data_IF_964455798363
#
_entry.id   IF_964455798363
#
_cell.length_a   1.000
_cell.length_b   1.000
_cell.length_c   1.000
_cell.angle_alpha   90.00
_cell.angle_beta   90.00
_cell.angle_gamma   90.00
#
_symmetry.space_group_name_H-M   'P 1'
#
loop_
_entity.id
_entity.type
_entity.pdbx_description
1 polymer ?
#
# COMPACT_ATOMS: atom_id res chain seq x y z
N UNK A 1 -26.11 -4.11 -47.25
CA UNK A 1 -27.16 -2.71 -46.55
C UNK A 1 -27.56 -3.51 -45.31
N UNK A 2 -26.82 -3.00 -44.09
CA UNK A 2 -27.23 -3.44 -43.05
C UNK A 2 -28.66 -3.54 -42.13
N UNK A 3 -29.00 -4.88 -41.58
CA UNK A 3 -30.53 -4.74 -40.75
C UNK A 3 -30.34 -4.05 -39.77
N UNK A 4 -31.29 -3.39 -39.17
CA UNK A 4 -31.63 -2.59 -38.22
C UNK A 4 -32.04 -3.58 -36.74
N UNK A 5 -31.96 -4.30 -36.82
CA UNK A 5 -32.13 -5.69 -35.77
C UNK A 5 -30.80 -6.12 -35.50
N UNK A 6 -29.75 -6.18 -36.44
CA UNK A 6 -27.97 -7.01 -35.89
C UNK A 6 -27.49 -5.73 -35.33
N UNK A 7 -28.13 -4.56 -35.56
CA UNK A 7 -27.34 -3.53 -34.61
C UNK A 7 -27.72 -3.40 -33.65
N UNK A 8 -28.68 -3.51 -33.54
CA UNK A 8 -29.68 -3.55 -31.77
C UNK A 8 -28.78 -5.08 -31.13
N UNK A 9 -28.39 -5.97 -31.75
CA UNK A 9 -27.43 -7.20 -30.90
C UNK A 9 -26.57 -6.73 -30.63
N UNK A 10 -25.60 -6.61 -31.67
CA UNK A 10 -24.73 -5.90 -31.55
C UNK A 10 -24.26 -5.34 -30.26
N UNK A 11 -24.77 -4.09 -30.37
CA UNK A 11 -24.99 -3.32 -29.34
C UNK A 11 -25.35 -3.59 -28.03
N UNK A 12 -26.39 -4.48 -27.63
CA UNK A 12 -26.81 -5.22 -26.55
C UNK A 12 -25.45 -6.28 -26.07
N UNK A 13 -24.90 -7.04 -27.08
CA UNK A 13 -23.83 -7.81 -26.72
C UNK A 13 -22.58 -7.64 -26.05
N UNK A 14 -21.91 -5.91 -26.68
CA UNK A 14 -21.17 -5.07 -26.03
C UNK A 14 -21.08 -4.44 -24.48
N UNK A 15 -22.42 -4.24 -24.01
CA UNK A 15 -22.91 -4.02 -22.73
C UNK A 15 -22.84 -5.12 -21.61
N UNK A 16 -23.05 -6.20 -21.94
CA UNK A 16 -22.57 -7.56 -21.30
C UNK A 16 -21.08 -8.23 -21.24
N UNK A 17 -20.46 -7.92 -21.99
CA UNK A 17 -19.02 -7.96 -21.44
C UNK A 17 -18.10 -6.64 -20.84
N UNK A 18 -18.74 -5.38 -20.99
CA UNK A 18 -18.78 -4.36 -20.52
C UNK A 18 -18.64 -4.73 -18.72
N UNK A 19 -19.97 -5.22 -18.64
CA UNK A 19 -20.23 -5.18 -17.37
C UNK A 19 -19.14 -6.13 -16.07
N UNK A 20 -18.80 -7.35 -17.47
CA UNK A 20 -18.21 -7.89 -16.49
C UNK A 20 -16.56 -7.57 -15.93
N UNK A 21 -16.09 -6.69 -16.29
CA UNK A 21 -15.08 -5.86 -16.38
C UNK A 21 -14.60 -4.53 -15.30
N UNK A 22 -16.04 -3.80 -14.79
CA UNK A 22 -16.91 -3.18 -13.37
C UNK A 22 -16.49 -3.62 -12.36
N UNK A 23 -16.62 -5.05 -12.59
CA UNK A 23 -17.01 -5.77 -11.29
C UNK A 23 -15.53 -6.25 -10.38
N UNK A 24 -14.51 -5.69 -10.75
CA UNK A 24 -13.32 -5.93 -10.22
C UNK A 24 -13.40 -5.13 -9.35
N UNK A 25 -13.48 -5.13 -8.20
CA UNK A 25 -13.17 -4.01 -7.09
C UNK A 25 -11.95 -3.58 -6.95
N UNK A 26 -11.21 -2.45 -7.40
CA UNK A 26 -10.07 -1.83 -6.74
C UNK A 26 -9.69 -1.95 -5.55
N UNK A 27 -10.13 -2.33 -4.43
CA UNK A 27 -9.97 -2.64 -3.41
C UNK A 27 -9.25 -3.89 -2.63
N UNK A 28 -9.51 -4.71 -3.35
CA UNK A 28 -8.71 -5.78 -3.62
C UNK A 28 -7.89 -6.19 -4.16
N UNK A 29 -6.84 -4.95 -4.98
CA UNK A 29 -6.05 -5.49 -5.97
C UNK A 29 -5.39 -4.37 -5.32
N UNK A 30 -5.32 -3.45 -4.12
CA UNK A 30 -4.72 -2.55 -3.41
C UNK A 30 -4.37 -3.35 -2.36
N UNK A 31 -4.87 -4.29 -1.52
CA UNK A 31 -4.44 -5.35 -1.03
C UNK A 31 -3.22 -6.37 -1.04
N UNK A 32 -3.26 -6.72 -2.64
CA UNK A 32 -2.44 -7.64 -3.19
C UNK A 32 -1.31 -6.54 -3.37
N UNK A 33 -1.54 -5.13 -3.47
CA UNK A 33 -0.28 -4.18 -3.67
C UNK A 33 0.77 -3.64 -3.16
N UNK A 34 0.07 -4.16 -1.58
CA UNK A 34 0.96 -4.18 -0.11
C UNK A 34 2.06 -5.10 -0.36
N UNK A 35 2.92 -4.97 -1.21
CA UNK A 35 4.46 -5.20 -1.46
C UNK A 35 5.28 -5.18 0.00
N UNK A 36 5.32 -6.42 0.70
CA UNK A 36 6.22 -6.62 1.67
C UNK A 36 7.50 -5.85 1.71
N UNK A 37 7.33 -4.78 0.87
CA UNK A 37 9.22 -4.18 1.37
C UNK A 37 8.97 -3.96 2.66
N UNK A 38 10.34 -4.50 3.83
CA UNK A 38 11.12 -4.14 5.18
C UNK A 38 11.09 -2.49 4.91
N UNK A 39 10.12 -1.61 6.22
CA UNK A 39 10.30 -0.25 6.06
C UNK A 39 11.12 -0.01 6.92
N UNK A 40 12.45 0.81 6.32
CA UNK A 40 13.74 0.93 7.07
C UNK A 40 13.73 3.01 7.43
N UNK A 41 14.12 3.10 8.52
CA UNK A 41 14.39 4.50 9.09
C UNK A 41 16.06 4.85 9.65
N UNK A 42 16.48 6.04 9.12
CA UNK A 42 17.81 6.44 9.94
C UNK A 42 17.56 7.48 10.19
N UNK A 43 17.93 7.91 12.11
CA UNK A 43 17.76 9.26 12.68
C UNK A 43 18.81 9.57 13.00
N UNK A 44 18.91 10.49 13.21
CA UNK A 44 20.32 11.63 13.91
C UNK A 44 19.28 12.68 14.95
N UNK A 45 20.16 11.90 16.13
CA UNK A 45 19.74 12.82 17.19
C UNK A 45 20.49 14.12 17.56
N UNK A 46 20.62 15.38 16.75
CA UNK A 46 21.25 16.78 17.01
C UNK A 46 21.81 17.03 18.41
N UNK A 47 20.73 16.48 19.72
CA UNK A 47 20.74 17.24 20.61
C UNK A 47 21.62 16.20 21.82
N UNK A 48 21.89 14.78 21.54
CA UNK A 48 22.57 13.61 22.05
C UNK A 48 23.80 13.29 21.28
N UNK A 49 23.74 13.32 20.09
CA UNK A 49 24.18 13.06 19.26
C UNK A 49 24.40 11.88 18.52
N UNK A 50 23.27 10.93 19.03
CA UNK A 50 23.14 9.46 18.35
C UNK A 50 22.47 9.30 17.28
N UNK A 51 22.67 7.94 16.78
CA UNK A 51 22.50 8.02 14.98
C UNK A 51 21.70 6.55 15.44
N UNK A 52 20.73 6.26 14.83
CA UNK A 52 20.01 4.49 14.14
C UNK A 52 19.63 4.90 13.50
N UNK A 53 19.78 3.81 12.64
CA UNK A 53 19.67 3.10 11.25
C UNK A 53 18.63 1.88 11.71
N UNK A 54 17.49 1.81 11.11
CA UNK A 54 16.97 1.05 11.90
C UNK A 54 15.60 0.28 11.07
N UNK A 55 15.23 -1.17 10.73
CA UNK A 55 14.17 -1.62 10.07
C UNK A 55 13.63 -1.89 11.58
N UNK A 56 11.91 -0.95 11.08
CA UNK A 56 11.28 -0.67 12.13
C UNK A 56 9.73 -1.49 11.70
N UNK A 57 9.46 -1.73 10.44
CA UNK A 57 8.66 -2.83 10.03
C UNK A 57 9.03 -3.96 9.23
N UNK A 58 8.50 -5.06 8.89
CA UNK A 58 8.48 -5.94 7.89
C UNK A 58 6.95 -7.05 7.35
N UNK A 59 6.83 -6.76 6.46
CA UNK A 59 5.51 -7.58 6.31
C UNK A 59 4.34 -7.45 6.56
N UNK A 60 4.60 -5.55 6.72
CA UNK A 60 3.23 -4.75 7.22
C UNK A 60 3.28 -4.74 8.94
N UNK A 61 3.79 -5.97 9.22
CA UNK A 61 3.96 -6.04 10.41
C UNK A 61 5.43 -5.05 11.15
N UNK A 62 4.61 -4.21 12.07
CA UNK A 62 5.64 -3.58 13.10
C UNK A 62 6.54 -4.17 14.14
N UNK A 63 8.31 -3.84 14.30
CA UNK A 63 8.58 -4.73 14.86
C UNK A 63 9.10 -3.94 16.74
N UNK A 64 8.16 -4.59 17.66
CA UNK A 64 7.99 -3.80 18.98
C UNK A 64 9.55 -3.29 19.25
N UNK A 65 11.00 -4.15 19.15
CA UNK A 65 12.18 -3.69 19.66
C UNK A 65 12.77 -2.92 18.78
N UNK A 66 12.35 -2.57 17.45
CA UNK A 66 13.07 -1.65 17.18
C UNK A 66 12.38 0.01 17.06
N UNK A 67 10.58 -0.23 17.41
CA UNK A 67 10.28 0.65 18.16
C UNK A 67 10.73 1.62 19.33
N UNK A 68 11.14 0.32 20.45
CA UNK A 68 11.82 0.83 21.36
C UNK A 68 13.15 1.77 21.27
N UNK A 69 14.31 0.87 20.45
CA UNK A 69 15.32 1.34 19.72
C UNK A 69 14.93 3.24 19.63
N UNK A 70 13.43 3.15 18.89
CA UNK A 70 13.28 4.69 18.23
C UNK A 70 13.03 5.33 19.38
N UNK A 71 12.28 5.07 20.40
CA UNK A 71 11.24 5.59 20.99
C UNK A 71 13.16 5.99 22.30
N UNK A 72 13.99 5.08 22.19
CA UNK A 72 15.04 5.71 23.42
C UNK A 72 15.80 6.57 22.78
N UNK A 73 16.18 6.78 20.90
CA UNK A 73 16.82 7.81 20.60
C UNK A 73 16.09 9.11 20.70
N UNK A 74 14.63 9.03 20.65
CA UNK A 74 13.96 10.07 21.18
C UNK A 74 13.42 10.60 22.64
N UNK A 75 14.15 9.69 23.27
CA UNK A 75 13.55 9.89 24.70
C UNK A 75 13.87 11.19 25.05
N UNK A 76 13.56 11.74 26.28
CA UNK A 76 13.36 13.14 26.70
C UNK A 76 15.06 13.32 27.47
N UNK A 77 16.06 14.14 26.65
CA UNK A 77 17.57 14.33 27.04
C UNK A 77 17.66 14.87 27.97
N UNK A 78 16.46 15.58 29.26
CA UNK A 78 16.88 17.17 29.69
C UNK A 78 16.20 16.31 31.01
N UNK A 79 16.12 15.43 31.11
CA UNK A 79 15.61 14.58 33.11
C UNK A 79 17.02 13.41 32.82
#
# INVERSE_FOLDING_TARGET
MMDRREFLKIGFGCVTLAAATCLIPDPLLAAVRKSSVPRSLSFYNTHTGESLGITYAIDGAYIPDALEEIDHVFRDHRT
#
